data_IF_978831139493
#
_entry.id   IF_978831139493
#
_cell.length_a   1.000
_cell.length_b   1.000
_cell.length_c   1.000
_cell.angle_alpha   90.00
_cell.angle_beta   90.00
_cell.angle_gamma   90.00
#
_symmetry.space_group_name_H-M   'P 1'
#
loop_
_entity.id
_entity.type
_entity.pdbx_description
1 polymer ?
#
# COMPACT_ATOMS: atom_id res chain seq x y z
N UNK A 1 6.63 21.64 47.70
CA UNK A 1 6.31 22.08 46.55
C UNK A 1 5.43 20.70 45.94
N UNK A 2 4.62 20.70 46.04
CA UNK A 2 3.13 19.55 45.36
C UNK A 2 3.71 19.05 44.44
N UNK A 3 3.37 17.71 44.17
CA UNK A 3 3.73 17.40 42.24
C UNK A 3 1.79 16.76 42.37
N UNK A 4 1.30 18.14 41.82
CA UNK A 4 -0.07 18.19 41.11
C UNK A 4 0.39 18.60 39.80
N UNK A 5 0.34 17.69 38.84
CA UNK A 5 -0.36 18.25 37.37
C UNK A 5 -0.38 16.37 36.96
N UNK A 6 -1.51 16.34 36.63
CA UNK A 6 -1.83 14.80 35.66
C UNK A 6 -2.81 13.87 36.18
N UNK A 7 -3.36 14.31 36.55
CA UNK A 7 -4.85 12.98 36.76
C UNK A 7 -4.80 13.11 35.09
N UNK A 8 -4.66 11.84 35.20
CA UNK A 8 -4.91 10.79 34.03
C UNK A 8 -6.23 10.68 34.07
N UNK A 9 -7.10 11.31 33.63
CA UNK A 9 -8.45 10.76 33.23
C UNK A 9 -8.19 10.12 32.26
N UNK A 10 -8.79 8.75 33.19
CA UNK A 10 -8.53 7.60 32.26
C UNK A 10 -9.93 7.73 31.41
N UNK A 11 -9.68 7.90 29.89
CA UNK A 11 -10.54 7.95 28.98
C UNK A 11 -11.50 6.53 28.66
N UNK A 12 -12.71 6.46 29.67
CA UNK A 12 -13.25 5.07 29.57
C UNK A 12 -13.16 4.93 28.34
N UNK A 13 -13.01 3.86 27.87
CA UNK A 13 -13.15 3.27 26.17
C UNK A 13 -14.60 3.40 26.25
N UNK A 14 -15.20 4.11 24.85
CA UNK A 14 -16.36 3.61 24.47
C UNK A 14 -16.48 2.27 24.44
N UNK A 15 -17.30 1.37 25.08
CA UNK A 15 -17.61 -0.03 24.55
C UNK A 15 -17.93 -0.16 23.26
N UNK A 16 -17.15 -0.93 22.84
CA UNK A 16 -17.09 -1.09 21.45
C UNK A 16 -18.12 -1.56 20.53
N UNK A 17 -19.12 -0.12 20.14
CA UNK A 17 -20.25 -0.86 19.30
C UNK A 17 -19.73 -1.93 17.68
N UNK A 18 -20.58 -2.86 17.66
CA UNK A 18 -20.60 -3.41 16.53
C UNK A 18 -20.01 -2.82 15.02
N UNK A 19 -19.74 -3.03 14.42
CA UNK A 19 -19.01 -2.51 13.09
C UNK A 19 -20.23 -1.59 12.17
N UNK A 20 -21.41 -2.48 12.34
CA UNK A 20 -22.74 -1.88 11.86
C UNK A 20 -22.87 -0.55 12.38
N UNK A 21 -22.96 -0.38 13.98
CA UNK A 21 -23.25 1.04 14.86
C UNK A 21 -22.39 1.49 14.07
N UNK A 22 -20.82 1.66 14.45
CA UNK A 22 -20.10 2.72 13.69
C UNK A 22 -20.38 2.89 12.41
N UNK A 23 -20.68 2.04 11.69
CA UNK A 23 -21.20 2.77 10.59
C UNK A 23 -22.20 3.61 10.02
N UNK A 24 -23.11 4.42 11.23
CA UNK A 24 -23.83 4.82 10.85
C UNK A 24 -23.43 6.04 11.88
N UNK A 25 -22.93 6.45 13.13
CA UNK A 25 -22.36 7.18 13.71
C UNK A 25 -21.22 8.11 12.78
N UNK A 26 -21.60 9.65 12.90
CA UNK A 26 -20.68 10.66 11.53
C UNK A 26 -19.90 11.62 12.57
N UNK A 27 -19.30 11.36 13.98
CA UNK A 27 -18.34 11.84 14.64
C UNK A 27 -16.42 11.65 13.75
N UNK A 28 -16.19 12.57 13.71
CA UNK A 28 -14.57 12.14 13.24
C UNK A 28 -13.80 11.98 14.58
N UNK A 29 -12.96 10.69 14.88
CA UNK A 29 -12.22 10.51 15.39
C UNK A 29 -11.44 10.97 15.51
N UNK A 30 -11.11 11.33 16.09
CA UNK A 30 -9.58 12.44 16.58
C UNK A 30 -8.89 13.27 15.86
N UNK A 31 -9.51 14.18 14.96
CA UNK A 31 -9.14 14.71 13.57
C UNK A 31 -8.22 15.41 13.50
N UNK A 32 -7.22 15.73 14.46
CA UNK A 32 -5.82 16.27 14.70
C UNK A 32 -4.63 15.34 14.92
N UNK A 33 -4.74 14.38 14.80
CA UNK A 33 -3.61 12.97 14.60
C UNK A 33 -3.94 11.99 13.44
N UNK A 34 -2.91 11.85 12.66
CA UNK A 34 -3.07 10.61 11.47
C UNK A 34 -3.51 11.14 10.40
N UNK A 35 -3.50 12.58 10.15
CA UNK A 35 -4.70 13.38 9.04
C UNK A 35 -4.50 12.72 7.70
N UNK A 36 -2.72 13.02 7.38
CA UNK A 36 -1.61 12.22 6.21
C UNK A 36 -2.19 10.90 6.00
N UNK A 37 -1.87 9.87 6.75
CA UNK A 37 -1.80 8.81 6.61
C UNK A 37 -3.58 8.23 6.51
N UNK A 38 -4.58 8.78 7.35
CA UNK A 38 -5.76 8.82 6.90
C UNK A 38 -6.15 9.17 5.73
N UNK A 39 -5.45 10.29 5.22
CA UNK A 39 -6.46 10.91 3.63
C UNK A 39 -5.67 10.36 2.61
N UNK A 40 -4.34 9.26 2.93
CA UNK A 40 -3.38 8.60 2.03
C UNK A 40 -4.18 6.88 1.68
N UNK A 41 -4.73 6.69 2.53
CA UNK A 41 -5.12 5.40 2.58
C UNK A 41 -6.50 5.92 2.13
N UNK A 42 -7.55 6.79 2.10
CA UNK A 42 -8.85 6.66 1.75
C UNK A 42 -8.69 6.66 0.01
N UNK A 43 -7.65 8.11 -0.01
CA UNK A 43 -7.19 8.00 -1.38
C UNK A 43 -7.08 6.99 -2.39
N UNK A 44 -6.30 5.80 -1.49
CA UNK A 44 -5.48 4.38 -2.50
C UNK A 44 -6.93 3.79 -2.22
N UNK A 45 -7.62 3.76 -1.56
CA UNK A 45 -9.02 3.03 -1.42
C UNK A 45 -10.00 3.28 -2.61
N UNK A 46 -10.16 4.36 -2.72
CA UNK A 46 -10.87 5.34 -3.89
C UNK A 46 -10.26 5.08 -5.36
N UNK A 47 -8.95 5.16 -4.78
CA UNK A 47 -8.43 4.77 -7.01
C UNK A 47 -8.49 3.32 -7.60
N UNK A 48 -8.39 2.37 -6.09
CA UNK A 48 -8.32 0.94 -6.18
C UNK A 48 -10.35 0.74 -6.95
N UNK A 49 -10.62 1.06 -6.12
CA UNK A 49 -12.66 0.87 -6.31
C UNK A 49 -12.54 2.03 -7.87
N UNK A 50 -12.18 2.54 -8.22
CA UNK A 50 -12.20 3.60 -9.02
C UNK A 50 -12.03 2.89 -10.58
N UNK A 51 -10.85 2.23 -10.42
CA UNK A 51 -10.11 0.95 -11.33
C UNK A 51 -11.05 -0.26 -11.02
N UNK A 52 -11.15 -0.45 -10.33
CA UNK A 52 -11.84 -1.79 -10.04
C UNK A 52 -13.72 -1.47 -11.36
N UNK A 53 -14.27 -0.22 -11.09
CA UNK A 53 -15.65 -0.07 -11.70
C UNK A 53 -15.27 0.69 -13.33
N UNK A 54 -14.00 1.34 -13.01
CA UNK A 54 -13.42 1.32 -14.79
C UNK A 54 -13.69 -0.07 -15.68
N UNK A 55 -12.71 -1.35 -15.07
CA UNK A 55 -12.54 -2.09 -15.46
C UNK A 55 -13.73 -3.24 -15.93
N UNK A 56 -14.82 -3.01 -14.46
CA UNK A 56 -16.07 -3.42 -14.79
C UNK A 56 -17.31 -2.72 -15.71
N UNK A 57 -17.24 -1.45 -15.99
CA UNK A 57 -17.55 -0.72 -16.97
C UNK A 57 -16.96 -1.19 -18.60
N UNK A 58 -15.82 -0.98 -18.83
CA UNK A 58 -15.31 -1.62 -19.91
C UNK A 58 -15.48 -3.34 -20.48
N UNK A 59 -15.89 -3.76 -19.29
CA UNK A 59 -16.22 -5.38 -19.57
C UNK A 59 -17.78 -5.23 -19.90
N UNK A 60 -18.66 -4.73 -19.26
CA UNK A 60 -20.09 -4.44 -19.75
C UNK A 60 -20.58 -3.85 -20.64
N UNK A 61 -19.97 -2.76 -21.05
CA UNK A 61 -20.43 -2.33 -22.27
C UNK A 61 -19.63 -2.92 -23.10
N UNK A 62 -18.63 -3.90 -23.51
CA UNK A 62 -18.31 -4.56 -24.68
C UNK A 62 -19.37 -5.64 -25.02
N UNK A 63 -20.06 -6.02 -23.37
CA UNK A 63 -20.83 -7.28 -23.34
C UNK A 63 -22.44 -7.59 -23.59
N UNK A 64 -22.82 -5.85 -22.76
CA UNK A 64 -24.08 -6.13 -23.26
C UNK A 64 -25.07 -4.70 -23.61
N UNK A 65 -26.01 -4.89 -24.45
CA UNK A 65 -26.91 -3.86 -25.38
C UNK A 65 -27.12 -3.14 -24.30
N UNK A 66 -27.92 -3.28 -23.55
CA UNK A 66 -28.45 -2.38 -22.47
C UNK A 66 -27.46 -1.47 -21.55
N UNK A 67 -26.99 -0.07 -22.02
CA UNK A 67 -26.31 0.72 -21.61
C UNK A 67 -26.89 1.06 -19.99
N UNK A 68 -27.91 0.90 -19.59
CA UNK A 68 -28.31 1.61 -18.42
C UNK A 68 -27.45 0.33 -16.99
N UNK A 69 -27.72 -0.63 -17.67
CA UNK A 69 -26.70 -2.24 -16.90
C UNK A 69 -25.64 -2.19 -16.72
N UNK A 70 -25.13 -1.82 -18.26
CA UNK A 70 -23.83 -1.04 -17.94
C UNK A 70 -23.19 -0.08 -17.80
N UNK A 71 -23.86 0.56 -17.07
CA UNK A 71 -23.52 1.84 -16.47
C UNK A 71 -23.69 1.95 -14.93
N UNK A 72 -24.88 1.47 -15.15
CA UNK A 72 -25.76 1.43 -13.83
C UNK A 72 -24.58 0.55 -12.44
N UNK A 73 -24.48 -0.09 -12.87
CA UNK A 73 -23.77 -1.10 -12.09
C UNK A 73 -22.78 -1.08 -11.46
N UNK A 74 -21.43 -0.62 -12.28
CA UNK A 74 -20.35 -0.05 -12.29
C UNK A 74 -20.36 1.72 -11.57
N UNK A 75 -21.67 2.56 -11.88
CA UNK A 75 -21.42 3.56 -10.79
C UNK A 75 -22.01 3.03 -9.66
N UNK A 76 -22.81 2.32 -9.08
CA UNK A 76 -23.28 1.54 -7.61
C UNK A 76 -21.96 1.40 -6.90
N UNK A 77 -21.32 0.05 -7.43
CA UNK A 77 -20.48 0.53 -7.25
C UNK A 77 -19.74 0.67 -6.38
N UNK A 78 -18.56 1.71 -7.35
CA UNK A 78 -18.14 3.12 -6.88
C UNK A 78 -18.78 3.69 -6.16
N UNK A 79 -19.88 4.19 -6.26
CA UNK A 79 -20.38 4.78 -4.63
C UNK A 79 -20.59 3.89 -3.46
N UNK A 80 -20.92 3.25 -3.53
CA UNK A 80 -20.66 2.40 -2.38
C UNK A 80 -19.14 2.28 -2.05
N UNK A 81 -18.66 2.15 -3.06
CA UNK A 81 -17.05 1.60 -2.34
C UNK A 81 -16.20 3.04 -2.07
N UNK A 82 -16.76 3.95 -2.74
CA UNK A 82 -16.27 5.51 -1.93
C UNK A 82 -16.65 5.81 -0.47
N UNK A 83 -18.41 5.21 0.20
CA UNK A 83 -18.73 5.54 1.25
C UNK A 83 -18.23 4.12 1.53
N UNK A 84 -17.95 3.26 1.57
CA UNK A 84 -17.47 2.20 2.41
C UNK A 84 -16.09 2.38 3.04
N UNK A 85 -14.82 2.83 2.21
CA UNK A 85 -13.97 3.52 2.06
C UNK A 85 -13.66 4.60 3.07
N UNK A 86 -14.76 5.75 2.75
CA UNK A 86 -14.60 6.78 3.99
C UNK A 86 -14.80 6.43 5.13
N UNK A 87 -16.31 5.55 5.51
CA UNK A 87 -16.35 4.92 6.92
C UNK A 87 -15.28 4.08 7.47
N UNK A 88 -15.11 3.11 6.53
CA UNK A 88 -14.11 2.27 7.22
C UNK A 88 -12.64 3.14 8.10
N UNK A 89 -12.03 3.97 7.27
CA UNK A 89 -10.79 4.92 7.47
C UNK A 89 -11.43 5.50 9.01
N UNK A 90 -12.81 5.81 9.07
CA UNK A 90 -13.06 6.49 10.33
C UNK A 90 -13.28 5.86 11.76
N UNK A 91 -13.46 4.35 11.32
CA UNK A 91 -13.69 3.27 12.53
C UNK A 91 -12.59 3.76 13.34
N UNK A 92 -13.05 3.91 14.82
CA UNK A 92 -11.63 4.22 15.89
C UNK A 92 -10.86 3.16 15.98
N UNK A 93 -11.05 1.88 15.88
CA UNK A 93 -9.74 1.01 15.65
C UNK A 93 -9.03 1.11 14.67
N UNK A 94 -9.55 1.24 13.71
CA UNK A 94 -8.51 1.14 12.21
C UNK A 94 -7.99 2.36 12.84
N UNK A 95 -8.57 3.74 13.14
CA UNK A 95 -8.17 5.04 13.12
C UNK A 95 -6.83 5.24 13.96
N UNK A 96 -7.06 4.06 15.25
CA UNK A 96 -5.48 4.07 15.80
C UNK A 96 -4.59 3.41 15.69
N UNK A 97 -5.04 2.52 14.73
CA UNK A 97 -3.87 1.55 13.98
C UNK A 97 -3.07 2.57 13.15
N UNK A 98 -3.88 3.40 12.45
CA UNK A 98 -3.18 3.85 11.46
C UNK A 98 -2.50 5.23 12.02
N UNK A 99 -3.01 5.45 13.33
CA UNK A 99 -2.29 6.43 14.17
C UNK A 99 -1.23 6.35 14.74
N UNK A 100 -1.10 4.32 15.23
CA UNK A 100 0.21 4.06 15.66
C UNK A 100 1.01 3.60 14.05
N UNK A 101 1.05 3.26 12.98
CA UNK A 101 1.57 3.68 12.11
C UNK A 101 2.39 4.65 12.22
N UNK A 102 1.77 5.54 11.80
CA UNK A 102 1.86 6.83 11.38
C UNK A 102 3.87 7.42 12.57
N UNK A 103 3.34 6.71 13.79
CA UNK A 103 4.36 7.03 14.67
C UNK A 103 5.54 6.46 14.70
N UNK A 104 4.91 5.27 14.20
CA UNK A 104 6.51 3.74 13.75
C UNK A 104 6.97 4.22 12.86
N UNK A 105 6.42 5.01 11.39
CA UNK A 105 6.87 5.56 10.20
C UNK A 105 7.86 6.98 10.57
N UNK A 106 7.61 7.61 12.05
CA UNK A 106 8.22 8.46 12.41
C UNK A 106 9.95 8.62 12.82
N UNK A 107 9.80 6.93 13.42
CA UNK A 107 10.86 6.61 13.79
C UNK A 107 12.04 5.96 13.07
N UNK A 108 11.25 5.28 11.51
CA UNK A 108 12.70 5.26 10.39
C UNK A 108 13.41 6.34 9.93
N UNK A 109 14.37 6.08 9.83
CA UNK A 109 15.35 6.95 9.72
C UNK A 109 15.39 6.67 7.60
N UNK A 110 14.79 7.25 7.04
CA UNK A 110 14.95 6.81 5.77
C UNK A 110 16.45 7.27 4.99
N UNK A 111 17.15 6.77 4.42
CA UNK A 111 18.64 6.59 3.81
C UNK A 111 18.63 7.89 2.85
N UNK A 112 19.89 9.07 2.95
CA UNK A 112 20.01 9.87 1.96
C UNK A 112 20.29 9.82 0.69
N UNK A 113 20.17 10.68 -0.09
CA UNK A 113 19.93 10.01 -1.13
C UNK A 113 21.86 9.33 -1.77
N UNK A 114 22.34 10.50 -1.09
CA UNK A 114 23.95 9.27 -1.52
C UNK A 114 24.16 8.29 -1.16
N UNK A 115 23.73 7.94 0.32
CA UNK A 115 24.25 6.46 0.65
C UNK A 115 23.25 5.70 0.17
N UNK A 116 21.93 6.04 -0.82
CA UNK A 116 21.28 5.23 -1.75
C UNK A 116 21.63 4.54 -2.74
N UNK A 117 22.46 5.98 -3.46
CA UNK A 117 23.57 5.75 -4.63
C UNK A 117 24.39 4.56 -4.22
N UNK A 118 25.21 4.80 -3.24
CA UNK A 118 26.80 4.08 -2.71
C UNK A 118 25.97 2.58 -2.76
N UNK A 119 25.03 2.76 -1.99
CA UNK A 119 24.75 1.23 -1.86
C UNK A 119 24.29 0.49 -3.00
N UNK A 120 23.27 1.28 -3.79
CA UNK A 120 23.13 0.69 -5.21
C UNK A 120 24.44 -0.22 -6.30
N UNK A 121 25.63 1.23 -6.14
CA UNK A 121 26.48 0.97 -6.98
C UNK A 121 27.44 0.13 -6.58
N UNK A 122 27.33 0.08 -5.02
CA UNK A 122 28.54 -1.54 -5.03
C UNK A 122 27.57 -2.74 -5.18
N UNK A 123 25.94 -2.67 -5.42
CA UNK A 123 25.49 -4.12 -5.72
C UNK A 123 25.80 -4.17 -7.42
N UNK A 124 25.48 -2.90 -7.80
CA UNK A 124 25.85 -3.20 -9.53
C UNK A 124 26.58 -3.79 -9.62
N UNK A 125 27.87 -3.21 -9.57
CA UNK A 125 29.38 -3.56 -9.55
C UNK A 125 29.67 -5.12 -9.03
N UNK A 126 28.92 -5.72 -7.98
CA UNK A 126 29.17 -6.80 -7.86
C UNK A 126 28.37 -7.73 -8.62
N UNK A 127 27.28 -7.68 -8.96
CA UNK A 127 26.08 -8.24 -10.25
C UNK A 127 27.02 -8.20 -11.31
N UNK A 128 27.87 -7.01 -11.78
CA UNK A 128 28.43 -7.41 -13.15
C UNK A 128 29.99 -7.88 -12.78
N UNK A 129 30.33 -8.25 -12.27
CA UNK A 129 31.42 -8.78 -11.86
C UNK A 129 30.94 -10.35 -11.77
N UNK A 130 29.88 -10.77 -11.15
CA UNK A 130 29.92 -12.29 -11.35
C UNK A 130 29.66 -12.37 -12.77
N UNK A 131 28.42 -11.47 -13.25
CA UNK A 131 28.58 -11.69 -14.75
C UNK A 131 29.40 -11.86 -15.58
N UNK A 132 30.18 -11.15 -15.73
CA UNK A 132 31.56 -11.48 -16.47
C UNK A 132 32.29 -12.30 -15.97
N UNK A 133 32.06 -12.93 -14.60
CA UNK A 133 32.82 -14.39 -14.53
C UNK A 133 31.97 -15.63 -15.04
N UNK A 134 30.95 -15.22 -14.87
CA UNK A 134 29.82 -16.69 -15.36
C UNK A 134 30.16 -16.41 -17.12
N UNK A 135 30.29 -15.45 -17.52
CA UNK A 135 30.65 -15.63 -19.43
C UNK A 135 31.78 -15.66 -19.57
N UNK A 136 32.79 -15.66 -18.60
CA UNK A 136 34.22 -16.39 -19.17
C UNK A 136 34.25 -17.93 -18.76
N UNK A 137 33.59 -18.10 -17.89
CA UNK A 137 33.01 -20.00 -17.75
C UNK A 137 32.33 -20.80 -18.59
N UNK A 138 31.40 -19.47 -18.97
CA UNK A 138 30.36 -20.18 -20.53
C UNK A 138 31.34 -20.10 -21.52
N UNK A 139 31.96 -19.10 -21.72
CA UNK A 139 33.19 -19.82 -23.29
C UNK A 139 34.00 -20.13 -23.39
N UNK A 140 34.70 -20.30 -21.95
CA UNK A 140 35.76 -21.53 -21.77
C UNK A 140 35.28 -22.77 -22.00
N UNK A 141 34.27 -22.89 -21.17
CA UNK A 141 33.57 -24.71 -21.29
C UNK A 141 32.81 -25.18 -22.48
N UNK A 142 32.37 -24.10 -23.39
CA UNK A 142 32.38 -23.94 -25.06
C UNK A 142 33.63 -24.24 -26.06
N UNK A 143 34.39 -23.74 -25.60
CA UNK A 143 35.39 -24.19 -26.61
C UNK A 143 36.17 -25.14 -26.20
N UNK A 144 36.36 -25.24 -24.50
CA UNK A 144 36.81 -27.00 -24.14
C UNK A 144 35.92 -28.27 -24.96
N UNK A 145 34.85 -28.14 -24.82
CA UNK A 145 33.61 -29.10 -25.30
C UNK A 145 34.00 -29.43 -26.94
N UNK A 146 33.94 -27.61 -27.53
CA UNK A 146 34.53 -27.85 -29.41
C UNK A 146 35.62 -28.57 -29.57
N UNK A 147 36.70 -28.19 -28.92
CA UNK A 147 38.06 -28.66 -29.02
C UNK A 147 38.44 -30.17 -28.59
N UNK A 148 37.76 -30.81 -27.68
CA UNK A 148 37.25 -32.01 -27.54
C UNK A 148 36.57 -32.92 -28.54
N UNK A 149 35.58 -32.75 -29.15
CA UNK A 149 34.82 -32.83 -29.62
C UNK A 149 35.60 -33.02 -31.26
N UNK A 150 36.11 -31.59 -31.44
CA UNK A 150 36.69 -31.91 -32.77
C UNK A 150 37.72 -32.73 -33.25
N UNK A 151 38.83 -33.40 -31.98
CA UNK A 151 39.03 -34.38 -32.01
C UNK A 151 38.86 -35.70 -31.95
N UNK A 152 38.02 -36.27 -31.95
CA UNK A 152 37.21 -37.42 -31.60
C UNK A 152 36.64 -37.89 -32.90
#
# INVERSE_FOLDING_TARGET
MSRDIAGSKASTAPSGGSLSSELFHASVYKPNQGRIVRQLTVLAIWLIVALGAWRLYATLDGSTSNKAIAVGIPAGILLAGLWIGFRLINWPRFADFLIAVEAEMKKVTWPSRDEVKRASVVVIVTIAILAISLFLFDVFWQAFFDALWATA
#
